data_IF_528144109260
#
_entry.id   IF_528144109260
#
_cell.length_a   1.000
_cell.length_b   1.000
_cell.length_c   1.000
_cell.angle_alpha   90.00
_cell.angle_beta   90.00
_cell.angle_gamma   90.00
#
_symmetry.space_group_name_H-M   'P 1'
#
loop_
_entity.id
_entity.type
_entity.pdbx_description
1 polymer ?
#
# COMPACT_ATOMS: atom_id res chain seq x y z
N UNK A 1 20.04 3.22 -15.04
CA UNK A 1 20.12 2.27 -14.54
C UNK A 1 18.57 1.60 -13.35
N UNK A 2 17.41 2.61 -13.61
CA UNK A 2 16.19 2.78 -12.91
C UNK A 2 14.60 1.64 -13.35
N UNK A 3 15.46 1.34 -14.14
CA UNK A 3 14.00 -0.08 -14.40
C UNK A 3 14.18 -1.28 -13.56
N UNK A 4 14.77 -1.18 -12.67
CA UNK A 4 14.58 -2.82 -11.39
C UNK A 4 14.52 -2.46 -10.24
N UNK A 5 14.19 -1.16 -9.84
CA UNK A 5 13.39 -0.21 -8.77
C UNK A 5 12.00 -0.61 -8.84
N UNK A 6 11.45 -0.68 -7.51
CA UNK A 6 9.45 -1.09 -7.84
C UNK A 6 9.03 0.29 -8.08
N UNK A 7 7.80 -0.36 -8.80
CA UNK A 7 6.86 1.24 -8.82
C UNK A 7 5.68 0.91 -7.19
N UNK A 8 5.74 2.17 -6.70
CA UNK A 8 5.04 2.62 -5.07
C UNK A 8 4.00 2.26 -5.41
N UNK A 9 2.66 1.83 -5.03
CA UNK A 9 1.70 1.44 -5.74
C UNK A 9 1.16 2.77 -4.19
N UNK A 10 -0.33 3.53 -4.68
CA UNK A 10 -0.96 4.13 -3.92
C UNK A 10 -1.16 3.84 -2.60
N UNK A 11 -1.81 2.42 -2.41
CA UNK A 11 -2.16 1.91 -1.12
C UNK A 11 -0.83 2.12 -0.24
N UNK A 12 0.31 1.84 -0.65
CA UNK A 12 1.63 1.36 -0.30
C UNK A 12 2.21 2.81 0.48
N UNK A 13 2.01 4.11 -0.72
CA UNK A 13 2.25 5.50 -0.35
C UNK A 13 1.44 5.93 0.43
N UNK A 14 0.13 6.09 0.84
CA UNK A 14 -0.73 6.17 1.82
C UNK A 14 -0.60 5.98 3.21
N UNK A 15 0.10 3.99 3.16
CA UNK A 15 0.18 3.79 3.95
C UNK A 15 1.53 4.72 5.28
N UNK A 16 2.85 4.31 4.25
CA UNK A 16 3.71 4.79 4.80
C UNK A 16 3.71 6.74 5.39
N UNK A 17 2.77 6.90 4.55
CA UNK A 17 2.04 9.01 4.62
C UNK A 17 1.36 8.83 6.00
N UNK A 18 0.33 7.53 6.10
CA UNK A 18 -0.19 7.92 7.53
C UNK A 18 0.48 6.95 8.77
N UNK A 19 1.89 6.41 8.53
CA UNK A 19 2.93 6.29 9.42
C UNK A 19 3.09 7.33 10.01
N UNK A 20 4.32 7.96 9.11
CA UNK A 20 4.81 9.13 9.27
C UNK A 20 3.77 10.39 10.02
N UNK A 21 2.55 10.37 9.54
CA UNK A 21 1.84 11.76 10.30
C UNK A 21 1.47 11.07 12.19
N UNK A 22 1.12 9.71 12.06
CA UNK A 22 1.08 9.15 13.66
C UNK A 22 2.50 9.37 14.60
N UNK A 23 3.68 9.11 14.02
CA UNK A 23 4.80 9.03 14.58
C UNK A 23 5.29 10.71 15.07
N UNK A 24 4.63 11.54 14.16
CA UNK A 24 4.92 13.04 14.32
C UNK A 24 6.35 13.72 14.52
N UNK A 25 7.29 12.60 14.02
CA UNK A 25 8.35 12.80 14.05
C UNK A 25 9.25 13.72 12.90
N UNK A 26 8.40 13.67 11.83
CA UNK A 26 9.06 13.86 10.74
C UNK A 26 7.82 14.63 10.08
N UNK A 27 8.26 15.31 8.83
CA UNK A 27 7.20 15.48 8.26
C UNK A 27 7.57 15.26 6.44
N UNK A 28 8.86 14.72 6.26
CA UNK A 28 9.26 14.67 5.24
C UNK A 28 9.60 12.82 5.33
N UNK A 29 9.00 12.00 3.95
CA UNK A 29 9.28 10.76 4.22
C UNK A 29 10.27 10.22 2.54
N UNK A 30 11.15 9.82 1.96
CA UNK A 30 11.60 9.26 1.25
C UNK A 30 11.67 8.03 0.83
N UNK A 31 10.73 7.41 -0.29
CA UNK A 31 10.55 6.14 -0.61
C UNK A 31 12.05 5.79 -1.90
N UNK A 32 12.73 5.04 -1.72
CA UNK A 32 13.63 4.90 -2.72
C UNK A 32 12.76 3.88 -3.74
N UNK A 33 12.06 4.19 -5.16
CA UNK A 33 11.13 3.69 -5.92
C UNK A 33 11.64 4.16 -7.27
N UNK A 34 10.67 3.72 -8.59
CA UNK A 34 10.89 4.51 -9.64
C UNK A 34 10.37 6.16 -9.55
N UNK A 35 10.60 6.69 -9.89
CA UNK A 35 10.47 8.08 -9.63
C UNK A 35 9.20 8.27 -10.66
N UNK A 36 8.00 7.57 -10.03
CA UNK A 36 6.82 7.72 -10.98
C UNK A 36 5.34 7.61 -10.21
N UNK A 37 4.23 8.41 -9.60
CA UNK A 37 3.25 8.11 -9.21
C UNK A 37 2.46 7.37 -10.25
N UNK A 38 1.04 6.64 -9.81
CA UNK A 38 0.14 6.48 -10.03
C UNK A 38 -0.94 6.40 -9.57
N UNK A 39 -1.14 7.28 -8.69
CA UNK A 39 -2.58 8.08 -7.76
C UNK A 39 -2.77 8.61 -8.71
N UNK A 40 -4.25 9.42 -8.75
CA UNK A 40 -4.79 10.42 -9.28
C UNK A 40 -4.46 11.53 -8.62
N UNK A 41 -4.13 12.07 -7.68
CA UNK A 41 -4.07 13.13 -7.27
C UNK A 41 -2.59 13.12 -6.78
N UNK A 42 -1.57 14.28 -7.14
CA UNK A 42 -0.38 14.35 -6.22
C UNK A 42 -0.14 14.48 -4.90
N UNK A 43 -1.59 16.04 -4.16
CA UNK A 43 -1.74 16.44 -3.05
C UNK A 43 -3.26 15.23 -2.50
N UNK A 44 -2.60 14.51 -1.77
CA UNK A 44 -3.50 13.90 -1.15
C UNK A 44 -3.85 14.26 0.50
N UNK A 45 -5.23 13.93 0.72
CA UNK A 45 -5.52 14.43 2.21
C UNK A 45 -5.41 12.77 3.03
N UNK A 46 -4.67 12.76 4.21
CA UNK A 46 -4.70 11.77 4.66
C UNK A 46 -4.96 11.80 6.44
N UNK A 47 -5.96 11.38 7.21
CA UNK A 47 -6.19 11.23 8.39
C UNK A 47 -6.52 13.38 8.56
N UNK A 48 -6.82 14.18 7.79
CA UNK A 48 -7.31 15.23 8.14
C UNK A 48 -6.12 16.39 7.90
N UNK A 49 -4.69 15.69 7.54
CA UNK A 49 -3.57 16.02 7.08
C UNK A 49 -3.36 16.29 5.11
N UNK A 50 -2.20 17.10 4.80
CA UNK A 50 -2.09 17.52 3.55
C UNK A 50 -0.60 16.86 3.34
N UNK A 51 -0.80 16.10 1.86
CA UNK A 51 0.41 15.12 1.99
C UNK A 51 0.75 15.55 0.40
N UNK A 52 1.63 16.16 0.44
CA UNK A 52 1.98 16.13 -1.28
C UNK A 52 3.32 14.96 -1.39
N UNK A 53 2.75 13.93 -2.39
CA UNK A 53 3.54 13.44 -3.16
C UNK A 53 4.41 14.06 -4.21
N UNK A 54 6.05 13.75 -4.30
CA UNK A 54 6.41 13.97 -4.97
C UNK A 54 6.88 13.18 -5.99
N UNK A 55 7.23 12.72 -7.58
CA UNK A 55 8.28 12.08 -8.13
C UNK A 55 9.58 12.77 -8.17
N UNK A 56 11.07 12.25 -7.99
CA UNK A 56 12.04 13.37 -8.24
C UNK A 56 13.06 12.22 -8.36
N UNK A 57 13.52 12.49 -9.91
CA UNK A 57 14.60 11.91 -10.40
C UNK A 57 15.77 12.87 -10.29
N UNK A 58 16.42 13.82 -9.14
CA UNK A 58 17.21 14.60 -9.11
C UNK A 58 17.40 15.24 -7.79
N UNK A 59 18.30 15.39 -7.18
CA UNK A 59 18.72 16.00 -5.97
C UNK A 59 18.14 17.20 -6.33
N UNK A 60 18.43 18.27 -6.67
CA UNK A 60 17.49 19.59 -7.55
C UNK A 60 16.02 19.24 -7.04
N UNK A 61 15.44 18.93 -7.44
CA UNK A 61 13.88 18.43 -7.95
C UNK A 61 13.36 17.89 -6.24
N UNK A 62 14.41 17.14 -5.69
CA UNK A 62 13.98 17.08 -4.08
C UNK A 62 14.17 18.48 -3.30
N UNK A 63 15.24 19.26 -3.61
CA UNK A 63 15.54 20.70 -2.80
C UNK A 63 14.35 21.37 -3.29
N UNK A 64 13.43 21.24 -4.86
CA UNK A 64 12.15 21.76 -5.45
C UNK A 64 11.04 21.51 -4.61
N UNK A 65 10.62 19.91 -4.42
CA UNK A 65 9.53 19.86 -3.82
C UNK A 65 9.76 20.20 -2.06
N UNK A 66 11.22 20.23 -1.41
CA UNK A 66 10.84 20.50 -0.19
C UNK A 66 10.78 22.22 0.07
N UNK A 67 11.15 23.35 -1.05
CA UNK A 67 10.61 24.71 -0.78
C UNK A 67 9.25 24.86 -0.94
N UNK A 68 8.71 23.95 -2.05
CA UNK A 68 7.67 24.29 -2.19
C UNK A 68 6.54 23.76 -1.46
N UNK A 69 6.77 23.12 -0.45
CA UNK A 69 5.90 22.37 1.04
C UNK A 69 5.75 23.67 1.76
N UNK A 70 4.18 23.55 2.09
CA UNK A 70 4.18 24.48 3.95
C UNK A 70 4.38 24.07 4.92
N UNK A 71 4.95 24.67 6.01
CA UNK A 71 5.01 24.06 7.39
C UNK A 71 4.34 23.13 7.68
N UNK A 72 2.85 22.92 7.54
CA UNK A 72 2.24 21.67 7.92
C UNK A 72 1.94 20.75 7.18
N UNK A 73 2.17 21.13 5.68
CA UNK A 73 2.05 19.85 4.75
C UNK A 73 3.57 18.87 4.88
N UNK A 74 2.73 17.30 4.86
CA UNK A 74 3.60 16.39 4.66
C UNK A 74 4.37 16.00 3.05
N UNK A 75 5.51 15.35 3.59
CA UNK A 75 5.83 15.79 1.83
C UNK A 75 6.55 13.80 1.87
N UNK A 76 6.48 12.87 0.51
CA UNK A 76 6.54 11.58 0.41
C UNK A 76 7.43 12.14 -1.25
N UNK A 77 8.92 11.79 -0.90
CA UNK A 77 9.40 11.64 -2.25
C UNK A 77 9.76 10.18 -2.78
N UNK A 78 9.54 10.27 -3.67
CA UNK A 78 9.50 8.95 -4.83
C UNK A 78 10.75 9.23 -5.76
N UNK A 79 11.71 8.51 -5.47
CA UNK A 79 13.00 8.66 -6.30
C UNK A 79 13.57 7.47 -6.19
N UNK A 80 14.72 7.24 -7.11
CA UNK A 80 15.37 6.14 -7.99
C UNK A 80 16.97 6.38 -6.99
N UNK A 81 17.02 7.74 -6.87
CA UNK A 81 18.76 7.81 -6.47
C UNK A 81 19.21 7.40 -5.10
N UNK A 82 20.42 6.93 -5.21
CA UNK A 82 21.02 6.78 -3.71
C UNK A 82 20.98 7.77 -2.60
N UNK A 83 21.07 7.21 -1.50
CA UNK A 83 21.09 8.06 -0.37
C UNK A 83 22.31 9.00 -0.19
N UNK A 84 23.55 8.88 -0.90
CA UNK A 84 24.66 9.51 -1.01
C UNK A 84 24.23 10.21 -2.61
N UNK A 85 23.46 10.05 -3.35
CA UNK A 85 23.34 11.18 -4.63
C UNK A 85 21.89 12.00 -3.91
N UNK A 86 21.38 11.38 -2.68
CA UNK A 86 20.32 12.34 -2.25
C UNK A 86 20.43 13.44 -2.08
N UNK A 87 21.89 13.70 -1.00
CA UNK A 87 22.72 14.59 -0.45
C UNK A 87 22.25 15.00 1.28
N UNK A 88 23.00 15.65 1.83
CA UNK A 88 22.32 15.72 3.01
C UNK A 88 21.23 16.93 3.62
N UNK A 89 21.38 17.70 2.87
CA UNK A 89 20.68 19.09 2.58
C UNK A 89 18.83 18.53 2.42
N UNK A 90 18.61 17.30 1.92
CA UNK A 90 17.99 16.26 1.90
C UNK A 90 17.18 15.71 3.42
N UNK A 91 18.38 15.16 3.69
CA UNK A 91 17.99 13.85 4.15
C UNK A 91 18.01 14.38 5.86
N UNK A 92 18.43 15.83 6.34
CA UNK A 92 18.53 16.18 7.39
C UNK A 92 17.19 16.76 7.77
N UNK A 93 16.25 16.73 6.73
CA UNK A 93 14.83 17.23 6.96
C UNK A 93 14.07 16.08 7.09
N UNK A 94 14.36 14.66 7.17
CA UNK A 94 14.19 13.46 7.25
C UNK A 94 14.30 13.23 8.49
N UNK A 95 13.65 12.33 9.63
CA UNK A 95 13.63 12.36 10.65
C UNK A 95 14.13 10.74 10.75
N UNK A 96 14.10 10.24 9.77
CA UNK A 96 14.85 8.70 9.66
C UNK A 96 14.41 7.44 8.55
N UNK A 97 14.15 9.02 7.30
CA UNK A 97 13.31 9.00 6.60
C UNK A 97 14.10 8.51 5.16
N UNK A 98 15.07 7.62 4.56
CA UNK A 98 15.31 7.34 3.94
C UNK A 98 14.92 5.84 3.94
N UNK A 99 13.86 5.22 3.23
CA UNK A 99 13.79 3.77 2.58
C UNK A 99 14.33 3.15 1.47
N UNK A 100 15.50 2.89 1.72
CA UNK A 100 16.39 2.41 0.82
C UNK A 100 15.86 1.44 -0.05
N UNK A 101 14.43 0.80 0.81
CA UNK A 101 14.10 -0.48 -0.27
C UNK A 101 12.54 -0.36 0.12
N UNK A 102 11.48 -0.20 -0.93
CA UNK A 102 10.20 0.08 -0.67
C UNK A 102 9.79 -1.55 -0.73
N UNK A 103 9.50 -2.18 0.32
CA UNK A 103 8.79 -3.95 0.54
C UNK A 103 7.47 -3.54 0.74
N UNK A 104 6.79 -3.53 -0.10
CA UNK A 104 5.05 -3.69 0.22
C UNK A 104 5.41 -4.57 0.92
N UNK A 105 5.55 -6.00 0.79
CA UNK A 105 5.20 -7.03 1.91
C UNK A 105 5.24 -6.81 3.07
N UNK A 106 6.35 -5.84 3.29
CA UNK A 106 7.03 -5.38 5.02
C UNK A 106 5.77 -4.85 6.09
N UNK A 107 4.44 -4.42 5.02
CA UNK A 107 3.31 -4.18 5.47
C UNK A 107 2.64 -5.31 6.03
N UNK A 108 2.13 -5.98 5.50
CA UNK A 108 1.09 -6.81 5.15
C UNK A 108 1.45 -7.79 6.57
N UNK A 109 2.36 -8.35 7.35
CA UNK A 109 2.00 -8.96 8.70
C UNK A 109 1.41 -7.87 9.63
N UNK A 110 1.31 -6.58 9.31
CA UNK A 110 0.88 -5.42 10.48
C UNK A 110 -0.66 -5.04 10.46
N UNK A 111 -0.58 -5.83 8.77
CA UNK A 111 -2.03 -5.71 8.90
C UNK A 111 -3.14 -6.55 9.28
N UNK A 112 -2.51 -7.70 9.75
CA UNK A 112 -3.28 -8.66 10.20
C UNK A 112 -2.86 -9.23 11.73
N UNK A 113 -2.09 -8.35 12.55
CA UNK A 113 -1.79 -8.20 13.41
C UNK A 113 -1.06 -10.06 13.56
N UNK A 114 0.05 -9.54 13.05
CA UNK A 114 0.70 -11.55 12.91
C UNK A 114 2.54 -11.45 12.37
N UNK A 115 3.09 -11.73 12.15
CA UNK A 115 4.97 -11.75 12.52
C UNK A 115 5.31 -11.65 11.08
N UNK A 116 4.60 -12.58 10.50
CA UNK A 116 5.43 -13.19 9.38
C UNK A 116 4.24 -13.41 8.03
N UNK A 117 4.35 -13.82 6.58
CA UNK A 117 3.60 -13.83 5.45
C UNK A 117 4.55 -15.68 5.07
N UNK A 118 3.16 -16.45 4.30
CA UNK A 118 3.48 -17.46 3.81
C UNK A 118 4.08 -17.05 2.80
N UNK A 119 4.81 -18.33 2.05
CA UNK A 119 5.71 -18.08 1.09
C UNK A 119 4.48 -18.65 -0.23
N UNK A 120 3.66 -18.80 -0.05
CA UNK A 120 2.48 -18.83 -1.32
C UNK A 120 1.54 -17.61 -1.72
N UNK A 121 1.50 -17.09 -0.49
CA UNK A 121 0.90 -15.78 -0.47
C UNK A 121 2.00 -14.87 -1.26
N UNK A 122 3.61 -14.54 -0.76
CA UNK A 122 4.13 -14.03 -1.35
C UNK A 122 4.22 -14.11 -3.03
N UNK A 123 3.99 -15.24 -4.08
CA UNK A 123 4.29 -15.47 -4.91
C UNK A 123 3.33 -14.27 -5.76
N UNK A 124 2.06 -14.09 -5.22
CA UNK A 124 0.76 -13.16 -5.42
C UNK A 124 1.50 -11.53 -4.98
N UNK A 125 2.32 -11.05 -6.16
CA UNK A 125 2.37 -9.95 -6.15
C UNK A 125 1.75 -8.89 -5.97
N UNK A 126 0.62 -8.95 -6.49
CA UNK A 126 -0.95 -7.54 -6.24
C UNK A 126 -1.24 -7.80 -4.83
N UNK A 127 -0.65 -8.27 -4.37
CA UNK A 127 -1.28 -8.88 -3.03
C UNK A 127 -1.33 -7.89 -2.02
N UNK A 128 0.32 -7.62 -1.75
CA UNK A 128 -0.02 -5.67 -0.58
C UNK A 128 -0.50 -4.86 -0.71
N UNK A 129 -0.56 -4.55 -2.46
CA UNK A 129 -1.00 -3.54 -2.94
C UNK A 129 -2.84 -3.27 -2.80
N UNK A 130 -3.39 -4.57 -2.60
CA UNK A 130 -4.29 -4.92 -2.51
C UNK A 130 -5.06 -4.53 -1.07
N UNK A 131 -4.43 -5.65 -0.05
CA UNK A 131 -4.79 -5.54 1.17
C UNK A 131 -4.92 -4.32 1.68
N UNK A 132 -3.56 -3.23 1.24
CA UNK A 132 -3.38 -2.19 2.02
C UNK A 132 -4.81 -1.24 1.45
N UNK A 133 -5.14 -1.40 -0.22
CA UNK A 133 -6.19 -0.59 -0.86
C UNK A 133 -7.65 -1.16 0.04
N UNK A 134 -7.77 -2.00 0.20
CA UNK A 134 -9.28 -2.38 0.68
C UNK A 134 -8.94 -3.07 1.89
N UNK A 135 -8.80 -2.10 2.69
CA UNK A 135 -8.35 -2.51 4.33
C UNK A 135 -9.55 -1.76 4.69
N UNK A 136 -10.50 -2.93 5.56
CA UNK A 136 -11.89 -2.59 5.84
C UNK A 136 -11.51 -1.70 7.28
N UNK A 137 -12.39 -0.68 7.68
CA UNK A 137 -12.23 0.44 8.80
C UNK A 137 -11.94 0.12 10.07
N UNK A 138 -12.40 -1.04 10.13
CA UNK A 138 -12.44 -1.71 11.74
C UNK A 138 -10.47 -2.53 11.54
N UNK A 139 -10.20 -2.23 10.27
CA UNK A 139 -8.61 -3.11 10.30
C UNK A 139 -9.01 -4.78 9.83
N UNK A 140 -7.78 -5.75 9.42
CA UNK A 140 -7.86 -7.04 8.77
C UNK A 140 -8.14 -8.06 10.24
N UNK A 141 -8.99 -8.98 9.60
CA UNK A 141 -8.88 -10.07 10.97
C UNK A 141 -7.79 -10.39 11.46
N UNK A 142 -6.90 -10.92 12.77
CA UNK A 142 -5.94 -11.05 12.94
C UNK A 142 -5.88 -12.81 12.28
N UNK A 143 -4.43 -12.67 11.96
CA UNK A 143 -4.19 -14.10 11.65
C UNK A 143 -3.89 -14.56 13.11
N UNK A 144 -4.82 -16.34 12.82
CA UNK A 144 -4.58 -17.13 14.30
C UNK A 144 -3.43 -17.43 14.78
N UNK A 145 -2.74 -17.86 13.73
CA UNK A 145 -1.38 -18.59 13.76
C UNK A 145 -0.08 -17.41 13.98
N UNK A 146 -0.23 -16.29 14.14
CA UNK A 146 0.66 -15.22 13.85
C UNK A 146 1.17 -14.97 12.34
N UNK A 147 0.94 -16.04 11.57
CA UNK A 147 1.28 -16.07 10.09
C UNK A 147 0.29 -15.65 9.27
N UNK A 148 0.50 -14.59 8.36
CA UNK A 148 -0.63 -14.58 7.20
C UNK A 148 -0.54 -15.72 6.41
N UNK A 149 -1.49 -16.63 6.14
CA UNK A 149 -1.89 -17.26 5.01
C UNK A 149 -2.48 -16.88 3.86
N UNK A 150 -1.88 -17.58 2.77
CA UNK A 150 -2.51 -17.13 1.43
C UNK A 150 -4.36 -17.20 1.59
N UNK A 151 -4.91 -18.45 2.18
CA UNK A 151 -6.29 -18.74 2.68
C UNK A 151 -6.57 -17.27 3.32
N UNK A 152 -6.26 -17.09 4.68
CA UNK A 152 -6.18 -16.33 5.50
C UNK A 152 -6.44 -14.42 5.02
N UNK A 153 -5.81 -14.55 4.17
CA UNK A 153 -5.36 -13.24 3.29
C UNK A 153 -6.18 -12.67 2.19
N UNK A 154 -6.69 -13.90 1.10
CA UNK A 154 -7.37 -13.70 0.13
C UNK A 154 -9.01 -14.17 0.77
N UNK A 155 -8.85 -14.92 0.97
CA UNK A 155 -10.33 -15.05 1.78
C UNK A 155 -10.86 -13.72 2.34
N UNK A 156 -10.17 -13.17 3.26
CA UNK A 156 -10.89 -11.57 3.84
C UNK A 156 -11.08 -10.63 2.47
N UNK A 157 -9.74 -10.28 2.19
CA UNK A 157 -9.94 -9.88 0.77
C UNK A 157 -11.06 -10.33 -0.32
N UNK A 158 -11.38 -11.13 -0.50
CA UNK A 158 -12.42 -11.51 -1.26
C UNK A 158 -14.02 -11.09 -0.36
N UNK A 159 -13.95 -11.34 0.81
CA UNK A 159 -15.19 -10.88 1.43
C UNK A 159 -14.86 -9.80 1.47
N UNK A 160 -14.26 -8.52 1.98
CA UNK A 160 -13.99 -7.11 1.54
C UNK A 160 -14.74 -6.61 0.51
N UNK A 161 -13.87 -7.06 -0.84
CA UNK A 161 -14.64 -7.35 -2.08
C UNK A 161 -16.13 -7.05 -2.38
N UNK A 162 -16.98 -8.33 -1.89
CA UNK A 162 -17.97 -8.69 -1.72
C UNK A 162 -18.96 -8.16 -0.88
N UNK A 163 -18.33 -7.32 0.40
CA UNK A 163 -19.50 -6.29 1.21
C UNK A 163 -19.81 -7.38 2.12
N UNK A 164 -18.83 -8.66 2.08
CA UNK A 164 -19.42 -10.06 3.44
C UNK A 164 -18.75 -9.54 4.64
N UNK A 165 -19.26 -10.35 5.77
CA UNK A 165 -18.49 -9.59 7.29
C UNK A 165 -17.26 -10.55 7.15
N UNK A 166 -16.46 -10.04 7.89
CA UNK A 166 -15.08 -10.39 8.52
C UNK A 166 -15.27 -11.20 9.57
N UNK A 167 -14.36 -12.49 9.94
CA UNK A 167 -13.01 -12.65 8.77
C UNK A 167 -14.43 -13.83 7.83
N UNK A 168 -13.79 -13.58 6.56
CA UNK A 168 -14.40 -14.62 5.81
C UNK A 168 -13.96 -15.59 5.35
N UNK A 169 -14.45 -17.09 5.32
CA UNK A 169 -14.20 -17.94 5.21
C UNK A 169 -14.74 -18.44 3.72
N UNK A 170 -14.09 -18.61 2.29
CA UNK A 170 -14.85 -18.66 1.36
C UNK A 170 -15.47 -20.06 0.81
N UNK A 171 -16.53 -20.39 0.90
CA UNK A 171 -17.12 -21.57 0.37
C UNK A 171 -18.08 -21.62 -0.93
N UNK A 172 -18.33 -21.91 -1.72
CA UNK A 172 -19.21 -21.93 -3.06
C UNK A 172 -20.39 -21.64 -2.94
N UNK A 173 -21.11 -22.25 -2.24
CA UNK A 173 -22.58 -21.26 -1.92
C UNK A 173 -22.55 -20.79 -1.20
N UNK A 174 -22.13 -19.95 -0.10
CA UNK A 174 -21.83 -18.13 0.17
C UNK A 174 -21.29 -17.39 -0.88
N UNK A 175 -20.41 -17.82 -1.65
CA UNK A 175 -19.78 -17.08 -2.95
C UNK A 175 -21.46 -16.72 -4.03
N UNK A 176 -21.94 -17.80 -4.26
CA UNK A 176 -23.03 -17.74 -5.33
C UNK A 176 -24.22 -17.01 -4.51
N UNK A 177 -24.58 -17.11 -3.34
CA UNK A 177 -25.11 -16.40 -2.77
C UNK A 177 -25.40 -14.66 -2.30
N UNK A 178 -24.25 -14.80 -2.29
CA UNK A 178 -23.60 -13.15 -2.65
C UNK A 178 -23.93 -12.31 -3.97
N UNK A 179 -23.13 -13.13 -4.88
CA UNK A 179 -23.59 -12.84 -6.11
C UNK A 179 -24.48 -13.01 -7.32
N UNK A 180 -26.18 -13.18 -5.87
CA UNK A 180 -26.90 -13.30 -6.40
C UNK A 180 -27.82 -11.63 -6.66
N UNK A 181 -27.07 -10.90 -5.42
CA UNK A 181 -26.82 -9.54 -5.89
C UNK A 181 -25.91 -8.56 -6.41
N UNK A 182 -26.98 -8.04 -7.67
CA UNK A 182 -26.81 -6.86 -8.78
C UNK A 182 -25.46 -5.94 -8.49
N UNK A 183 -25.65 -5.55 -7.05
CA UNK A 183 -24.41 -4.48 -6.60
C UNK A 183 -23.39 -5.23 -6.23
N UNK A 184 -23.51 -6.71 -5.37
CA UNK A 184 -21.84 -7.43 -5.51
C UNK A 184 -21.25 -7.98 -6.73
N UNK A 185 -22.08 -8.29 -7.94
CA UNK A 185 -21.32 -8.42 -9.09
C UNK A 185 -21.39 -7.49 -9.79
N UNK A 186 -21.24 -5.74 -9.55
CA UNK A 186 -21.10 -4.80 -10.09
C UNK A 186 -19.62 -4.57 -9.34
N UNK A 187 -19.94 -4.49 -8.45
CA UNK A 187 -18.63 -4.45 -7.33
C UNK A 187 -17.54 -5.31 -8.06
N UNK A 188 -17.60 -6.32 -7.90
CA UNK A 188 -16.76 -7.71 -8.51
C UNK A 188 -16.46 -7.62 -9.79
N UNK A 189 -17.33 -7.04 -10.72
CA UNK A 189 -16.56 -6.43 -12.31
C UNK A 189 -15.84 -5.12 -11.83
N UNK A 190 -15.84 -4.71 -11.16
CA UNK A 190 -14.93 -3.31 -10.96
C UNK A 190 -13.63 -3.68 -10.50
N UNK A 191 -13.43 -4.84 -9.93
CA UNK A 191 -11.84 -5.33 -9.43
C UNK A 191 -11.11 -5.43 -10.95
N UNK A 192 -10.18 -5.47 -10.66
CA UNK A 192 -8.96 -5.81 -11.90
C UNK A 192 -8.74 -6.55 -12.51
N UNK A 193 -8.71 -7.48 -14.07
CA UNK A 193 -9.14 -8.39 -14.59
C UNK A 193 -8.14 -9.82 -13.65
N UNK A 194 -6.72 -9.20 -13.72
CA UNK A 194 -6.07 -9.84 -12.68
C UNK A 194 -6.02 -10.25 -11.81
N UNK A 195 -6.25 -10.01 -10.92
CA UNK A 195 -7.10 -9.86 -9.40
C UNK A 195 -7.92 -11.00 -9.36
N UNK A 196 -8.98 -10.54 -10.45
CA UNK A 196 -10.07 -11.70 -9.89
C UNK A 196 -9.57 -13.03 -10.66
N UNK A 197 -9.37 -13.23 -11.63
CA UNK A 197 -8.38 -14.02 -12.60
C UNK A 197 -8.12 -14.87 -11.46
N UNK A 198 -6.91 -14.18 -10.51
CA UNK A 198 -6.23 -15.49 -9.49
C UNK A 198 -7.08 -15.67 -8.05
N UNK A 199 -7.81 -14.99 -7.98
CA UNK A 199 -8.68 -14.83 -6.79
C UNK A 199 -9.53 -16.03 -7.26
N UNK A 200 -10.06 -16.13 -7.95
CA UNK A 200 -11.05 -17.37 -8.79
C UNK A 200 -10.29 -18.81 -8.83
N UNK A 201 -9.18 -18.43 -9.51
CA UNK A 201 -7.85 -19.72 -9.48
C UNK A 201 -7.77 -20.13 -8.10
N UNK A 202 -7.45 -19.08 -7.17
CA UNK A 202 -6.91 -20.17 -5.62
C UNK A 202 -8.69 -20.73 -5.62
N UNK A 203 -9.37 -20.20 -5.13
CA UNK A 203 -10.77 -20.86 -4.32
C UNK A 203 -11.76 -21.68 -5.62
N UNK A 204 -10.82 -22.12 -6.74
CA UNK A 204 -11.71 -22.96 -7.48
C UNK A 204 -11.29 -24.70 -7.93
#
# INVERSE_FOLDING_TARGET
>A
MSDRLPLASPAYVKNRARALIQHGQSKVLVLRARPRWTGSERDIAIDGQRVLVRPVASHLAALDALAERGPDDYLVLLTDLAREDLGDAVLVRTERGYADHVDEWSAVPGLFAAHTVDVELRRLSWVPAALLQHQPANGWPAAPSGTVTADHALGNLLGALLGAPLPFQPDLVSILDLLDDATVRAAWQSVPAEMRTDLTAWFS
#
